data_IF_137551941099
#
_entry.id   IF_137551941099
#
_cell.length_a   1.000
_cell.length_b   1.000
_cell.length_c   1.000
_cell.angle_alpha   90.00
_cell.angle_beta   90.00
_cell.angle_gamma   90.00
#
_symmetry.space_group_name_H-M   'P 1'
#
loop_
_entity.id
_entity.type
_entity.pdbx_description
1 polymer ?
#
# COMPACT_ATOMS: atom_id res chain seq x y z
N UNK A 1 16.98 41.81 -43.65
CA UNK A 1 17.68 40.54 -42.50
C UNK A 1 17.58 41.03 -41.59
N UNK A 2 16.11 39.90 -41.12
CA UNK A 2 15.61 40.32 -39.41
C UNK A 2 16.82 39.55 -38.49
N UNK A 3 17.95 40.67 -38.24
CA UNK A 3 18.47 39.72 -36.56
C UNK A 3 17.43 40.29 -35.74
N UNK A 4 16.69 40.88 -35.64
CA UNK A 4 15.87 41.20 -34.33
C UNK A 4 14.89 40.05 -34.23
N UNK A 5 14.58 39.50 -35.74
CA UNK A 5 13.58 38.34 -35.37
C UNK A 5 14.05 37.28 -34.79
N UNK A 6 15.13 36.81 -35.18
CA UNK A 6 15.90 35.69 -34.49
C UNK A 6 16.45 35.98 -33.10
N UNK A 7 16.83 36.94 -32.36
CA UNK A 7 17.33 37.12 -31.30
C UNK A 7 16.29 37.79 -30.21
N UNK A 8 15.07 38.37 -30.34
CA UNK A 8 14.29 38.17 -29.81
C UNK A 8 13.14 37.23 -29.31
N UNK A 9 13.40 35.89 -30.80
CA UNK A 9 11.99 34.91 -30.61
C UNK A 9 12.94 33.97 -29.84
N UNK A 10 14.22 33.55 -30.16
CA UNK A 10 15.82 32.92 -29.81
C UNK A 10 15.90 32.63 -28.56
N UNK A 11 16.17 33.79 -27.80
CA UNK A 11 16.98 33.69 -26.88
C UNK A 11 15.77 34.09 -25.76
N UNK A 12 14.47 34.57 -25.60
CA UNK A 12 13.93 34.66 -24.79
C UNK A 12 12.64 33.54 -24.72
N UNK A 13 12.69 32.68 -26.29
CA UNK A 13 11.77 31.77 -26.36
C UNK A 13 12.84 30.45 -25.90
N UNK A 14 13.82 30.48 -25.63
CA UNK A 14 14.48 29.49 -24.94
C UNK A 14 14.83 29.59 -23.58
N UNK A 15 14.71 30.85 -22.91
CA UNK A 15 14.46 31.07 -21.51
C UNK A 15 13.34 30.59 -20.85
N UNK A 16 11.86 31.29 -21.53
CA UNK A 16 11.00 31.08 -21.43
C UNK A 16 10.27 29.27 -21.41
N UNK A 17 11.21 28.53 -22.36
CA UNK A 17 11.01 26.99 -22.60
C UNK A 17 11.34 26.37 -21.13
N UNK A 18 13.04 26.85 -20.92
CA UNK A 18 13.68 26.67 -19.77
C UNK A 18 12.78 26.65 -18.84
N UNK A 19 11.99 27.87 -18.73
CA UNK A 19 11.62 28.09 -16.72
C UNK A 19 10.18 27.36 -17.35
N UNK A 20 9.73 26.90 -18.18
CA UNK A 20 8.67 26.25 -17.89
C UNK A 20 8.83 24.76 -17.57
N UNK A 21 9.99 24.20 -18.40
CA UNK A 21 10.37 22.77 -18.05
C UNK A 21 11.15 22.32 -17.08
N UNK A 22 11.66 23.50 -16.46
CA UNK A 22 11.85 23.78 -14.59
C UNK A 22 10.58 23.39 -14.19
N UNK A 23 9.79 24.07 -14.12
CA UNK A 23 8.04 24.09 -13.62
C UNK A 23 7.51 22.78 -13.72
N UNK A 24 7.92 22.27 -15.04
CA UNK A 24 7.07 20.77 -14.79
C UNK A 24 7.72 19.76 -14.40
N UNK A 25 9.14 19.73 -14.11
CA UNK A 25 10.07 19.28 -13.40
C UNK A 25 9.96 18.93 -11.93
N UNK A 26 9.64 20.53 -11.32
CA UNK A 26 9.30 20.80 -9.82
C UNK A 26 8.17 20.03 -9.99
N UNK A 27 7.02 20.12 -10.60
CA UNK A 27 5.77 19.97 -10.82
C UNK A 27 5.91 18.23 -10.03
N UNK A 28 6.58 17.48 -11.40
CA UNK A 28 6.97 16.33 -11.41
C UNK A 28 7.75 15.80 -9.95
N UNK A 29 8.77 16.16 -9.90
CA UNK A 29 9.01 15.72 -8.45
C UNK A 29 8.12 16.26 -7.02
N UNK A 30 7.29 17.05 -7.23
CA UNK A 30 6.48 17.81 -6.35
C UNK A 30 5.73 15.64 -6.19
N UNK A 31 5.14 15.48 -7.56
CA UNK A 31 3.80 14.63 -7.27
C UNK A 31 4.68 13.06 -7.15
N UNK A 32 5.90 12.89 -7.39
CA UNK A 32 7.04 11.33 -7.23
C UNK A 32 6.70 11.67 -5.39
N UNK A 33 7.22 12.81 -4.93
CA UNK A 33 7.21 12.92 -3.51
C UNK A 33 5.92 12.65 -2.64
N UNK A 34 4.68 12.91 -2.96
CA UNK A 34 3.78 12.75 -2.33
C UNK A 34 2.96 11.16 -2.80
N UNK A 35 3.13 10.75 -3.82
CA UNK A 35 2.98 9.65 -4.27
C UNK A 35 3.90 8.87 -3.50
N UNK A 36 5.33 8.70 -3.29
CA UNK A 36 6.44 7.80 -2.37
C UNK A 36 5.44 7.66 -0.71
N UNK A 37 5.42 9.10 -0.62
CA UNK A 37 4.90 9.37 1.16
C UNK A 37 3.55 8.66 1.13
N UNK A 38 2.28 8.71 0.29
CA UNK A 38 1.43 7.95 0.79
C UNK A 38 1.38 6.38 0.51
N UNK A 39 2.62 5.94 -0.52
CA UNK A 39 2.73 4.37 -0.82
C UNK A 39 3.61 4.25 0.62
N UNK A 40 4.15 4.65 1.21
CA UNK A 40 4.62 4.12 2.47
C UNK A 40 3.86 4.43 4.07
N UNK A 41 2.68 5.15 3.41
CA UNK A 41 2.01 5.04 4.82
C UNK A 41 0.88 3.88 4.17
N UNK A 42 0.79 3.46 3.24
CA UNK A 42 0.22 2.23 2.99
C UNK A 42 0.54 1.22 3.39
N UNK A 43 1.96 0.85 3.12
CA UNK A 43 2.88 -0.38 3.52
C UNK A 43 2.62 -0.39 5.17
N UNK A 44 3.29 0.88 5.65
CA UNK A 44 2.95 0.93 7.57
C UNK A 44 1.68 0.30 8.01
N UNK A 45 0.61 0.98 7.16
CA UNK A 45 -0.88 0.24 7.58
C UNK A 45 -0.99 -0.88 7.13
N UNK A 46 -0.77 -1.33 5.90
CA UNK A 46 -0.70 -3.14 5.66
C UNK A 46 0.45 -3.72 6.70
N UNK A 47 1.07 -3.30 7.31
CA UNK A 47 2.32 -3.68 8.22
C UNK A 47 1.61 -4.26 9.45
N UNK A 48 0.88 -2.88 9.66
CA UNK A 48 0.45 -3.13 11.52
C UNK A 48 -1.25 -4.08 10.98
N UNK A 49 -1.94 -3.87 10.15
CA UNK A 49 -3.23 -4.90 9.94
C UNK A 49 -2.40 -6.11 9.71
N UNK A 50 -1.14 -7.16 9.15
CA UNK A 50 -0.69 -8.23 9.03
C UNK A 50 -0.14 -8.40 10.43
N UNK A 51 0.30 -7.56 10.99
CA UNK A 51 0.97 -7.73 12.70
C UNK A 51 -0.66 -8.15 13.51
N UNK A 52 -1.49 -6.97 13.47
CA UNK A 52 -3.11 -7.10 13.91
C UNK A 52 -3.74 -8.34 13.85
N UNK A 53 -3.58 -8.97 12.68
CA UNK A 53 -4.25 -10.31 12.07
C UNK A 53 -3.23 -11.95 12.55
N UNK A 54 -2.03 -11.34 12.63
CA UNK A 54 -1.53 -12.62 13.31
C UNK A 54 -1.58 -12.61 14.54
N UNK A 55 -1.99 -11.84 15.28
CA UNK A 55 -1.67 -11.70 17.00
C UNK A 55 -3.86 -12.41 16.99
N UNK A 56 -4.77 -11.46 16.38
CA UNK A 56 -6.08 -12.49 16.54
C UNK A 56 -5.68 -13.88 16.19
N UNK A 57 -4.88 -14.69 15.27
CA UNK A 57 -4.81 -15.83 14.77
C UNK A 57 -4.11 -16.61 16.40
N UNK A 58 -3.40 -15.94 16.78
CA UNK A 58 -2.64 -16.61 18.13
C UNK A 58 -3.38 -16.57 19.41
N UNK A 59 -4.79 -15.77 19.68
CA UNK A 59 -5.58 -15.46 20.65
C UNK A 59 -6.92 -16.14 20.59
N UNK A 60 -7.14 -16.89 19.15
CA UNK A 60 -7.72 -17.35 18.78
C UNK A 60 -7.61 -18.81 18.88
N UNK A 61 -6.30 -19.47 18.69
CA UNK A 61 -5.47 -20.70 18.96
C UNK A 61 -5.72 -20.81 20.53
N UNK A 62 -5.57 -19.73 21.23
CA UNK A 62 -5.03 -20.30 22.55
C UNK A 62 -6.63 -19.94 23.22
N UNK A 63 -7.55 -19.45 22.54
CA UNK A 63 -8.80 -19.49 23.22
C UNK A 63 -9.77 -20.95 22.87
N UNK A 64 -9.48 -21.32 21.75
CA UNK A 64 -9.84 -22.82 20.97
C UNK A 64 -9.08 -24.25 22.08
N UNK A 65 -7.64 -23.97 21.84
CA UNK A 65 -7.08 -24.91 22.72
C UNK A 65 -7.65 -24.96 24.66
N UNK A 66 -7.85 -23.44 25.01
CA UNK A 66 -8.40 -23.54 26.80
C UNK A 66 -9.60 -24.23 26.51
N UNK A 67 -10.63 -24.03 25.66
CA UNK A 67 -11.98 -24.31 25.67
C UNK A 67 -11.84 -25.94 25.59
N UNK A 68 -11.26 -26.51 24.31
CA UNK A 68 -10.71 -28.29 24.47
C UNK A 68 -10.45 -28.42 25.42
N UNK A 69 -9.45 -27.86 26.44
CA UNK A 69 -9.04 -28.37 27.62
C UNK A 69 -9.69 -28.50 28.53
N UNK A 70 -10.86 -27.33 28.71
CA UNK A 70 -11.78 -27.21 29.81
C UNK A 70 -12.97 -28.92 29.45
N UNK A 71 -12.81 -28.78 28.69
CA UNK A 71 -14.19 -29.99 27.74
C UNK A 71 -15.09 -29.03 27.39
N UNK A 72 -15.46 -28.16 27.22
CA UNK A 72 -16.15 -27.69 26.63
C UNK A 72 -16.39 -27.41 25.32
N UNK A 73 -15.29 -27.86 24.49
CA UNK A 73 -15.48 -28.05 22.97
C UNK A 73 -14.44 -29.48 22.98
N UNK A 74 -15.31 -30.80 22.04
CA UNK A 74 -14.54 -31.77 21.71
C UNK A 74 -13.74 -31.56 20.60
N UNK A 75 -12.84 -32.39 20.68
CA UNK A 75 -11.86 -32.24 19.66
C UNK A 75 -12.06 -32.74 18.02
N UNK A 76 -13.26 -33.37 18.04
CA UNK A 76 -13.59 -33.67 16.96
C UNK A 76 -14.54 -32.79 16.47
N UNK A 77 -15.33 -31.82 17.50
CA UNK A 77 -16.05 -30.95 16.73
C UNK A 77 -15.00 -30.07 16.20
N UNK A 78 -14.09 -29.33 16.84
CA UNK A 78 -13.16 -28.23 16.30
C UNK A 78 -12.43 -29.10 15.36
N UNK A 79 -12.22 -30.08 14.81
CA UNK A 79 -11.73 -30.60 13.55
C UNK A 79 -12.51 -30.72 12.61
N UNK A 80 -13.70 -30.64 12.94
CA UNK A 80 -14.91 -30.69 11.88
C UNK A 80 -15.17 -29.15 11.61
N UNK A 81 -15.09 -27.64 12.30
CA UNK A 81 -15.10 -26.60 12.38
C UNK A 81 -13.85 -26.07 11.54
N UNK A 82 -12.34 -26.60 11.36
CA UNK A 82 -11.30 -26.46 10.90
C UNK A 82 -11.91 -26.58 9.54
N UNK A 83 -12.15 -27.96 9.08
CA UNK A 83 -12.45 -28.73 7.86
C UNK A 83 -13.64 -27.50 6.99
N UNK A 84 -14.38 -27.20 7.82
CA UNK A 84 -15.21 -25.90 6.64
C UNK A 84 -14.58 -24.90 6.41
N UNK A 85 -13.84 -24.36 7.27
CA UNK A 85 -13.62 -23.23 6.64
C UNK A 85 -12.26 -22.94 5.74
N UNK A 86 -11.58 -24.11 5.68
CA UNK A 86 -10.23 -24.31 4.60
C UNK A 86 -10.65 -25.04 3.60
N UNK A 87 -11.98 -25.68 3.65
CA UNK A 87 -13.06 -26.05 2.64
C UNK A 87 -13.74 -24.57 1.42
N UNK A 88 -13.81 -23.69 2.33
CA UNK A 88 -14.17 -22.36 1.99
C UNK A 88 -13.35 -21.40 1.39
N UNK A 89 -11.92 -21.81 1.78
CA UNK A 89 -10.66 -20.55 1.63
C UNK A 89 -10.02 -21.25 0.27
N UNK A 90 -10.62 -22.28 -0.18
CA UNK A 90 -9.88 -22.97 -1.03
C UNK A 90 -11.04 -22.48 -2.74
N UNK A 91 -12.01 -22.02 -2.52
CA UNK A 91 -12.88 -21.62 -3.28
C UNK A 91 -12.77 -20.23 -3.64
N UNK A 92 -12.20 -19.37 -2.85
CA UNK A 92 -11.53 -17.90 -3.30
C UNK A 92 -10.43 -17.59 -4.15
#
# INVERSE_FOLDING_TARGET
MGWGRTLLLGDIGNRLDIADTERDVARLRRNMRSQSFVDQAQDDRLEQLERENDQLKLYVASLLRLLVAKGTLAEDELAAFVDIIDAEAEED
#
